data_IF_689852226056
#
_entry.id   IF_689852226056
#
_cell.length_a   1.000
_cell.length_b   1.000
_cell.length_c   1.000
_cell.angle_alpha   90.00
_cell.angle_beta   90.00
_cell.angle_gamma   90.00
#
_symmetry.space_group_name_H-M   'P 1'
#
loop_
_entity.id
_entity.type
_entity.pdbx_description
1 polymer ?
#
# COMPACT_ATOMS: atom_id res chain seq x y z
N UNK A 1 -24.78 -5.04 -12.61
CA UNK A 1 -23.99 -4.59 -11.42
C UNK A 1 -24.60 -5.89 -11.22
N UNK A 2 -23.83 -7.14 -10.60
CA UNK A 2 -23.76 -8.28 -9.83
C UNK A 2 -22.64 -7.88 -8.77
N UNK A 3 -23.13 -7.94 -7.40
CA UNK A 3 -22.67 -7.29 -6.43
C UNK A 3 -21.61 -8.41 -6.06
N UNK A 4 -20.73 -7.91 -5.63
CA UNK A 4 -19.13 -9.25 -5.12
C UNK A 4 -19.93 -9.92 -4.13
N UNK A 5 -20.06 -11.17 -4.89
CA UNK A 5 -20.33 -12.31 -3.47
C UNK A 5 -19.06 -12.09 -2.45
N UNK A 6 -19.68 -11.67 -0.72
CA UNK A 6 -18.77 -12.02 -0.28
C UNK A 6 -18.24 -13.34 -0.07
N UNK A 7 -17.12 -13.75 -0.06
CA UNK A 7 -16.41 -15.41 -0.58
C UNK A 7 -16.55 -15.82 1.03
N UNK A 8 -17.97 -16.89 0.52
CA UNK A 8 -18.12 -18.46 0.89
C UNK A 8 -16.80 -18.59 1.92
N UNK A 9 -15.74 -18.67 2.11
CA UNK A 9 -14.72 -18.99 2.51
C UNK A 9 -13.84 -17.78 3.06
N UNK A 10 -13.58 -17.86 4.74
CA UNK A 10 -12.92 -16.63 4.84
C UNK A 10 -11.55 -17.36 4.99
N UNK A 11 -11.09 -16.62 4.33
CA UNK A 11 -9.39 -17.00 3.84
C UNK A 11 -8.18 -16.88 4.61
N UNK A 12 -8.54 -15.83 5.60
CA UNK A 12 -7.68 -15.40 6.81
C UNK A 12 -7.83 -16.57 7.85
N UNK A 13 -8.83 -16.94 7.90
CA UNK A 13 -9.39 -18.32 9.04
C UNK A 13 -8.74 -18.99 8.64
N UNK A 14 -9.05 -19.46 7.60
CA UNK A 14 -8.32 -20.91 7.02
C UNK A 14 -7.10 -20.87 6.87
N UNK A 15 -6.22 -19.91 6.55
CA UNK A 15 -4.25 -19.62 6.82
C UNK A 15 -4.07 -20.03 7.82
N UNK A 16 -4.92 -19.15 8.91
CA UNK A 16 -4.10 -19.70 10.37
C UNK A 16 -4.54 -20.54 10.89
N UNK A 17 -5.26 -21.35 10.21
CA UNK A 17 -5.99 -22.95 10.92
C UNK A 17 -5.17 -23.87 9.92
N UNK A 18 -4.43 -23.78 8.70
CA UNK A 18 -3.46 -24.53 7.94
C UNK A 18 -1.88 -24.29 8.04
N UNK A 19 -1.98 -22.58 8.69
CA UNK A 19 -0.22 -22.19 9.72
C UNK A 19 -0.62 -23.16 11.24
N UNK A 20 -1.36 -24.20 11.49
CA UNK A 20 -1.41 -23.75 13.13
C UNK A 20 -1.50 -22.95 14.06
N UNK A 21 -1.72 -21.87 13.83
CA UNK A 21 -2.02 -20.37 14.50
C UNK A 21 -3.49 -20.84 15.48
N UNK A 22 -4.23 -21.52 14.81
CA UNK A 22 -5.64 -22.06 15.94
C UNK A 22 -5.44 -23.41 16.73
N UNK A 23 -4.23 -23.75 16.97
CA UNK A 23 -3.64 -25.39 17.18
C UNK A 23 -4.21 -24.74 19.20
N UNK A 24 -5.33 -25.27 19.46
CA UNK A 24 -5.67 -25.69 21.16
C UNK A 24 -7.02 -24.39 21.28
N UNK A 25 -7.17 -23.68 20.02
CA UNK A 25 -8.18 -22.73 20.36
C UNK A 25 -9.64 -22.98 20.04
N UNK A 26 -10.77 -23.10 20.45
CA UNK A 26 -12.26 -23.15 20.14
C UNK A 26 -12.42 -22.89 18.20
N UNK A 27 -11.89 -21.99 18.01
CA UNK A 27 -12.16 -21.77 16.60
C UNK A 27 -11.74 -22.90 15.78
N UNK A 28 -10.24 -23.67 16.23
CA UNK A 28 -10.22 -24.57 15.77
C UNK A 28 -10.93 -26.03 14.95
N UNK A 29 -11.97 -26.14 16.17
CA UNK A 29 -12.84 -27.14 15.87
C UNK A 29 -14.00 -26.43 14.88
N UNK A 30 -13.86 -25.23 14.80
CA UNK A 30 -15.06 -24.70 14.13
C UNK A 30 -14.68 -25.13 12.46
N UNK A 31 -13.89 -24.55 12.15
CA UNK A 31 -12.26 -24.45 10.58
C UNK A 31 -12.75 -25.67 10.72
N UNK A 32 -12.33 -26.68 11.26
CA UNK A 32 -12.17 -28.10 10.81
C UNK A 32 -13.26 -28.78 11.09
N UNK A 33 -14.33 -28.62 11.42
CA UNK A 33 -16.36 -29.05 11.15
C UNK A 33 -15.88 -28.39 9.71
N UNK A 34 -16.15 -27.10 9.17
CA UNK A 34 -16.58 -26.93 8.17
C UNK A 34 -15.44 -27.51 6.75
N UNK A 35 -14.09 -27.26 6.92
CA UNK A 35 -13.50 -28.23 5.92
C UNK A 35 -14.15 -29.94 5.96
N UNK A 36 -14.73 -30.21 6.84
CA UNK A 36 -15.17 -31.67 6.88
C UNK A 36 -16.60 -32.04 6.12
N UNK A 37 -17.20 -30.77 6.59
CA UNK A 37 -18.84 -30.65 6.41
C UNK A 37 -19.34 -29.98 5.06
N UNK A 38 -18.31 -28.57 4.55
CA UNK A 38 -18.74 -27.79 3.84
C UNK A 38 -17.56 -28.03 1.93
N UNK A 39 -18.33 -28.47 0.96
CA UNK A 39 -17.43 -28.71 -0.30
C UNK A 39 -16.60 -27.42 -0.61
N UNK A 40 -16.88 -26.48 -0.36
CA UNK A 40 -15.96 -25.27 -0.95
C UNK A 40 -14.71 -24.62 0.39
N UNK A 41 -15.42 -24.85 1.52
CA UNK A 41 -13.81 -25.26 2.62
C UNK A 41 -13.02 -25.83 2.30
N UNK A 42 -13.41 -27.49 1.93
CA UNK A 42 -12.17 -28.67 1.87
C UNK A 42 -11.78 -28.16 0.44
N UNK A 43 -12.37 -27.95 -0.48
CA UNK A 43 -11.40 -27.34 -1.53
C UNK A 43 -10.71 -26.34 -1.71
N UNK A 44 -10.98 -25.07 -0.59
CA UNK A 44 -10.14 -24.19 -0.51
C UNK A 44 -9.12 -24.57 0.57
N UNK A 45 -9.50 -25.62 1.45
CA UNK A 45 -7.89 -26.02 2.24
C UNK A 45 -6.97 -27.05 1.69
N UNK A 46 -7.32 -27.57 0.79
CA UNK A 46 -6.89 -28.46 -0.17
C UNK A 46 -6.19 -27.90 -1.25
N UNK A 47 -6.52 -26.31 -1.85
CA UNK A 47 -5.78 -25.58 -2.52
C UNK A 47 -4.61 -25.00 -1.82
N UNK A 48 -4.67 -24.37 -0.44
CA UNK A 48 -4.10 -23.99 0.49
C UNK A 48 -2.97 -24.67 1.10
N UNK A 49 -3.31 -25.79 0.84
CA UNK A 49 -2.41 -27.13 1.63
C UNK A 49 -0.93 -27.30 0.51
N UNK A 50 -1.68 -27.47 -0.92
CA UNK A 50 -0.56 -27.74 -2.17
C UNK A 50 0.43 -26.55 -2.71
N UNK A 51 -0.58 -25.51 -1.92
CA UNK A 51 0.85 -24.23 -2.70
C UNK A 51 1.63 -24.15 -1.13
N UNK A 52 1.14 -24.14 -0.05
CA UNK A 52 2.11 -24.01 1.07
C UNK A 52 3.13 -25.21 0.81
N UNK A 53 2.92 -26.82 0.71
CA UNK A 53 3.15 -27.63 0.70
C UNK A 53 4.70 -26.98 -0.68
N UNK A 54 3.86 -26.73 -1.77
CA UNK A 54 5.06 -26.21 -2.83
C UNK A 54 6.07 -24.53 -2.75
N UNK A 55 5.36 -24.37 -1.58
CA UNK A 55 6.27 -23.26 -1.24
C UNK A 55 7.30 -23.81 -0.10
N UNK A 56 7.60 -25.14 0.73
CA UNK A 56 8.10 -25.42 1.68
C UNK A 56 9.28 -26.12 0.75
N UNK A 57 9.05 -26.88 0.14
CA UNK A 57 9.72 -27.71 -1.27
C UNK A 57 10.64 -26.40 -2.11
N UNK A 58 10.21 -25.75 -2.25
CA UNK A 58 11.03 -24.72 -3.20
C UNK A 58 12.21 -23.86 -1.93
N UNK A 59 11.73 -23.86 -0.57
CA UNK A 59 12.49 -22.95 0.28
C UNK A 59 13.45 -24.15 0.78
N UNK A 60 13.09 -25.18 1.12
CA UNK A 60 13.72 -26.37 1.13
C UNK A 60 15.18 -27.05 0.04
N UNK A 61 14.42 -27.24 -1.20
CA UNK A 61 15.41 -26.53 -2.39
C UNK A 61 16.34 -25.42 -2.36
N UNK A 62 16.37 -24.03 -1.86
CA UNK A 62 16.87 -22.85 -1.91
C UNK A 62 17.87 -23.30 -0.49
N UNK A 63 17.25 -24.09 0.56
CA UNK A 63 17.97 -24.28 1.92
C UNK A 63 19.05 -25.74 1.40
N UNK A 64 18.94 -25.84 0.68
CA UNK A 64 20.21 -26.89 0.37
C UNK A 64 21.99 -26.51 0.84
N UNK A 65 21.62 -25.39 0.32
CA UNK A 65 23.07 -24.60 -0.06
C UNK A 65 23.15 -23.59 0.74
N UNK A 66 22.24 -23.54 2.19
CA UNK A 66 22.67 -22.58 3.15
C UNK A 66 24.22 -22.96 4.10
N UNK A 67 24.58 -21.41 3.94
CA UNK A 67 25.99 -21.50 4.67
C UNK A 67 25.56 -22.03 6.31
N UNK A 68 26.51 -22.53 6.89
CA UNK A 68 25.91 -23.12 8.00
C UNK A 68 26.23 -21.94 9.05
N UNK A 69 25.22 -22.12 9.95
CA UNK A 69 25.14 -20.91 10.92
C UNK A 69 26.30 -20.66 11.98
N UNK A 70 26.80 -20.22 11.95
CA UNK A 70 28.02 -19.97 13.21
C UNK A 70 27.70 -20.33 14.72
N UNK A 71 28.90 -21.30 14.71
CA UNK A 71 28.31 -22.20 16.11
C UNK A 71 28.21 -21.15 17.10
N UNK A 72 28.97 -20.02 17.74
CA UNK A 72 28.39 -19.03 18.71
C UNK A 72 26.92 -18.22 18.98
N UNK A 73 26.67 -17.73 17.31
CA UNK A 73 25.03 -17.58 17.21
C UNK A 73 24.35 -18.94 17.76
N UNK A 74 24.57 -20.48 17.07
CA UNK A 74 23.88 -21.40 17.65
C UNK A 74 23.46 -21.39 18.94
N UNK A 75 24.77 -21.27 19.78
CA UNK A 75 24.63 -21.39 21.11
C UNK A 75 23.95 -19.95 22.11
N UNK A 76 24.43 -18.97 21.30
CA UNK A 76 23.63 -18.00 21.59
C UNK A 76 21.77 -18.32 21.67
N UNK A 77 21.73 -18.32 20.64
CA UNK A 77 19.90 -18.87 20.16
C UNK A 77 19.67 -19.69 21.18
N UNK A 78 20.24 -21.19 21.42
CA UNK A 78 19.98 -22.47 22.19
C UNK A 78 19.97 -22.08 23.55
N UNK A 79 21.04 -20.69 24.41
CA UNK A 79 21.23 -20.15 25.43
C UNK A 79 19.67 -19.78 25.86
N UNK A 80 19.68 -18.78 24.96
CA UNK A 80 18.90 -17.97 24.62
C UNK A 80 16.54 -18.94 24.68
N UNK A 81 16.99 -19.91 24.32
CA UNK A 81 15.76 -20.28 24.60
C UNK A 81 15.34 -21.47 25.50
N UNK A 82 16.93 -21.47 26.19
CA UNK A 82 16.95 -22.57 27.22
C UNK A 82 16.79 -20.96 28.73
N UNK A 83 16.68 -20.28 28.46
CA UNK A 83 16.42 -18.81 29.18
C UNK A 83 14.78 -18.60 29.34
N UNK A 84 14.09 -19.04 28.25
CA UNK A 84 13.02 -18.23 28.06
C UNK A 84 11.98 -19.44 29.09
N UNK A 85 11.83 -18.61 30.28
CA UNK A 85 10.71 -19.55 31.04
C UNK A 85 9.40 -19.72 30.02
N UNK A 86 8.89 -21.67 30.50
CA UNK A 86 8.00 -21.96 29.50
C UNK A 86 6.15 -20.83 29.80
N UNK A 87 6.29 -20.16 29.19
CA UNK A 87 5.63 -19.27 29.06
C UNK A 87 3.57 -19.75 29.27
N UNK A 88 2.75 -19.38 30.20
CA UNK A 88 1.88 -19.99 30.55
C UNK A 88 1.16 -19.52 29.33
N UNK A 89 0.10 -20.72 28.42
CA UNK A 89 -0.84 -20.67 27.70
C UNK A 89 -1.46 -19.64 28.16
N UNK A 90 -1.38 -18.67 27.14
CA UNK A 90 -2.36 -17.37 27.64
C UNK A 90 -3.87 -17.74 27.16
N UNK A 91 -4.41 -17.98 28.37
CA UNK A 91 -5.54 -17.82 28.55
C UNK A 91 -6.76 -16.50 28.00
N UNK A 92 -7.56 -16.88 27.07
CA UNK A 92 -8.18 -16.17 26.38
C UNK A 92 -9.47 -15.80 27.59
N UNK A 93 -9.48 -14.59 27.91
CA UNK A 93 -10.02 -13.72 29.03
C UNK A 93 -11.45 -13.52 28.10
N UNK A 94 -12.61 -14.54 28.76
CA UNK A 94 -13.96 -13.94 27.87
C UNK A 94 -14.58 -12.60 28.13
N UNK A 95 -14.79 -12.00 27.07
CA UNK A 95 -15.64 -10.87 26.91
C UNK A 95 -17.08 -11.26 27.17
N UNK A 96 -17.39 -11.27 28.39
CA UNK A 96 -18.74 -11.28 28.58
C UNK A 96 -19.70 -9.91 28.35
N UNK A 97 -19.72 -9.69 27.11
CA UNK A 97 -19.92 -7.97 26.66
C UNK A 97 -21.82 -8.91 25.90
N UNK A 98 -22.06 -10.09 26.46
CA UNK A 98 -23.56 -10.02 25.79
C UNK A 98 -24.42 -9.98 27.13
N UNK A 99 -25.73 -9.20 26.35
CA UNK A 99 -25.93 -8.05 27.06
C UNK A 99 -27.24 -9.38 28.24
N UNK A 100 -27.63 -9.28 29.16
CA UNK A 100 -28.26 -9.75 29.73
C UNK A 100 -29.90 -10.11 29.32
N UNK A 101 -29.21 -12.23 29.47
CA UNK A 101 -31.01 -12.47 29.33
C UNK A 101 -31.25 -12.58 30.85
N UNK A 102 -32.47 -12.08 30.40
CA UNK A 102 -33.51 -12.65 31.82
C UNK A 102 -33.51 -13.79 32.31
N UNK A 103 -33.17 -14.20 33.57
CA UNK A 103 -33.74 -14.96 34.40
C UNK A 103 -33.62 -14.56 36.22
N UNK A 104 -34.58 -14.86 36.75
CA UNK A 104 -35.01 -14.40 37.77
C UNK A 104 -34.69 -14.99 38.96
N UNK A 105 -33.84 -14.94 39.90
CA UNK A 105 -33.85 -15.51 41.01
C UNK A 105 -33.60 -14.67 42.57
N UNK A 106 -34.23 -14.69 43.86
CA UNK A 106 -34.45 -13.88 44.56
C UNK A 106 -33.47 -13.79 45.92
N UNK A 107 -32.99 -12.68 46.20
CA UNK A 107 -33.06 -12.24 47.61
C UNK A 107 -33.24 -10.71 48.06
N UNK A 108 -34.11 -10.62 49.13
CA UNK A 108 -34.76 -9.36 49.56
C UNK A 108 -33.50 -8.94 50.16
N UNK A 109 -33.04 -7.44 50.21
CA UNK A 109 -32.83 -6.57 51.36
C UNK A 109 -33.15 -5.32 50.97
N UNK A 110 -34.45 -4.47 51.30
CA UNK A 110 -34.73 -3.56 51.74
C UNK A 110 -34.12 -1.74 51.52
N UNK A 111 -35.13 -1.36 50.91
CA UNK A 111 -34.88 -0.07 50.60
C UNK A 111 -35.10 0.79 51.75
N UNK A 112 -34.67 2.47 51.98
CA UNK A 112 -35.72 3.34 51.63
C UNK A 112 -34.96 4.33 50.59
N UNK A 113 -35.54 4.72 49.22
CA UNK A 113 -36.72 5.22 49.50
C UNK A 113 -36.74 6.97 49.56
N UNK A 114 -37.16 7.91 48.42
CA UNK A 114 -37.22 9.02 47.94
C UNK A 114 -38.07 9.24 46.36
N UNK A 115 -38.81 10.25 46.63
CA UNK A 115 -40.16 10.45 45.97
C UNK A 115 -39.73 11.22 44.57
N UNK A 116 -40.56 11.33 43.47
CA UNK A 116 -40.53 11.65 42.59
C UNK A 116 -40.84 13.29 42.33
N UNK A 117 -40.52 14.11 41.39
CA UNK A 117 -41.68 13.71 40.41
C UNK A 117 -41.40 13.89 38.99
N UNK A 118 -41.93 13.68 37.85
CA UNK A 118 -41.92 13.41 36.36
C UNK A 118 -41.61 15.04 35.50
N UNK A 119 -41.37 14.64 34.20
CA UNK A 119 -41.95 15.17 32.94
C UNK A 119 -41.29 14.91 31.54
N UNK A 120 -42.04 15.51 31.02
CA UNK A 120 -41.92 14.89 29.21
C UNK A 120 -41.02 15.44 28.02
N UNK A 121 -40.57 14.82 27.20
CA UNK A 121 -40.61 15.02 25.72
C UNK A 121 -38.97 15.84 25.62
N UNK A 122 -38.16 15.22 24.47
CA UNK A 122 -37.37 15.33 23.23
C UNK A 122 -37.34 14.50 22.35
N UNK A 123 -37.75 14.90 21.33
CA UNK A 123 -37.60 16.55 20.34
C UNK A 123 -36.11 15.87 19.22
N UNK A 124 -36.25 15.55 18.13
CA UNK A 124 -35.12 14.93 16.63
C UNK A 124 -35.17 16.90 16.59
N UNK A 125 -33.27 16.53 16.69
CA UNK A 125 -33.24 17.78 15.75
C UNK A 125 -31.38 17.11 15.10
N UNK A 126 -31.75 17.25 13.43
CA UNK A 126 -30.59 17.03 12.51
C UNK A 126 -29.88 17.95 13.10
N UNK A 127 -28.28 17.94 13.14
CA UNK A 127 -27.05 18.60 12.79
C UNK A 127 -26.81 19.09 11.62
N UNK A 128 -27.18 20.39 10.93
CA UNK A 128 -26.59 21.04 9.89
C UNK A 128 -26.04 22.24 9.72
N UNK A 129 -25.12 22.85 10.15
CA UNK A 129 -24.63 24.28 10.15
C UNK A 129 -22.85 24.29 10.46
N UNK A 130 -22.02 24.76 9.92
CA UNK A 130 -21.49 26.22 9.17
C UNK A 130 -20.20 26.24 8.83
N UNK A 131 -19.94 27.20 7.98
CA UNK A 131 -20.47 28.32 8.09
C UNK A 131 -19.30 28.97 6.74
N UNK A 132 -20.21 30.06 6.00
CA UNK A 132 -19.12 31.54 5.32
C UNK A 132 -19.26 32.63 6.24
N UNK A 133 -18.27 33.15 6.08
CA UNK A 133 -17.91 34.42 6.72
C UNK A 133 -18.25 34.99 5.61
N UNK A 134 -19.15 36.15 5.81
CA UNK A 134 -19.06 37.85 4.82
C UNK A 134 -17.48 38.37 5.32
N UNK A 135 -17.34 39.02 4.18
CA UNK A 135 -17.68 40.73 4.52
C UNK A 135 -16.93 40.99 3.36
N UNK A 136 -17.75 42.51 2.78
CA UNK A 136 -17.51 43.55 2.00
C UNK A 136 -17.49 43.31 0.01
N UNK A 137 -18.35 44.34 -0.11
CA UNK A 137 -18.91 45.51 -0.20
C UNK A 137 -18.61 46.39 -1.34
N UNK A 138 -19.88 46.56 -2.35
CA UNK A 138 -19.55 46.89 -3.98
C UNK A 138 -19.28 48.17 -4.02
N UNK A 139 -18.91 48.51 -5.44
CA UNK A 139 -19.59 48.92 -6.51
C UNK A 139 -19.06 49.12 -7.63
N UNK A 140 -20.05 49.82 -8.41
CA UNK A 140 -19.96 48.99 -9.91
C UNK A 140 -19.50 50.48 -10.58
N UNK A 141 -18.61 50.04 -11.30
CA UNK A 141 -18.21 50.94 -13.22
C UNK A 141 -17.97 50.46 -14.14
N UNK A 142 -18.42 50.52 -15.31
CA UNK A 142 -18.02 49.78 -16.45
C UNK A 142 -17.07 50.42 -17.34
N UNK A 143 -16.64 49.99 -18.67
CA UNK A 143 -16.19 50.80 -19.26
C UNK A 143 -14.39 50.07 -20.22
N UNK A 144 -14.50 49.54 -20.82
CA UNK A 144 -14.10 48.96 -22.16
C UNK A 144 -13.04 50.28 -22.71
N UNK A 145 -11.49 49.25 -23.13
CA UNK A 145 -10.92 49.67 -24.54
C UNK A 145 -9.71 50.64 -23.95
N UNK A 146 -8.54 49.93 -24.68
CA UNK A 146 -7.55 49.80 -25.51
C UNK A 146 -6.67 51.25 -25.65
N UNK A 147 -4.99 50.56 -25.95
CA UNK A 147 -4.05 51.05 -26.53
C UNK A 147 -3.04 52.26 -25.88
N UNK A 148 -1.65 52.14 -26.32
CA UNK A 148 -0.96 53.46 -26.18
C UNK A 148 0.58 53.04 -25.58
N UNK A 149 1.29 52.77 -26.45
CA UNK A 149 2.94 52.76 -26.38
C UNK A 149 4.01 53.64 -25.70
N UNK A 150 5.35 53.53 -25.94
CA UNK A 150 6.70 53.91 -25.93
C UNK A 150 6.73 54.45 -23.88
N UNK A 151 7.85 54.90 -24.02
CA UNK A 151 8.99 54.26 -23.98
C UNK A 151 10.51 54.25 -22.85
N UNK A 152 11.62 53.82 -22.76
CA UNK A 152 12.22 53.86 -22.08
C UNK A 152 12.88 53.81 -20.86
N UNK A 153 13.95 53.28 -20.39
CA UNK A 153 15.30 53.28 -19.75
C UNK A 153 15.15 52.90 -18.32
N UNK A 154 16.27 52.72 -17.68
CA UNK A 154 16.12 51.83 -16.94
C UNK A 154 16.09 52.31 -15.36
N UNK A 155 15.73 51.71 -14.12
CA UNK A 155 16.08 51.71 -13.13
C UNK A 155 15.89 50.41 -12.20
N UNK A 156 16.87 49.79 -11.36
CA UNK A 156 16.89 49.09 -10.83
C UNK A 156 16.38 48.51 -9.66
N UNK A 157 15.61 47.39 -9.26
CA UNK A 157 15.73 47.20 -8.09
C UNK A 157 13.65 47.41 -7.27
N UNK A 158 13.01 46.25 -7.70
CA UNK A 158 12.38 46.10 -6.70
C UNK A 158 11.54 45.07 -7.00
N UNK A 159 11.35 43.68 -5.86
CA UNK A 159 10.60 42.67 -5.86
C UNK A 159 9.29 42.56 -6.41
N UNK A 160 8.95 41.70 -7.08
CA UNK A 160 7.39 41.13 -7.11
C UNK A 160 6.84 40.52 -8.34
N UNK A 161 6.46 39.90 -8.36
CA UNK A 161 5.66 38.56 -9.34
C UNK A 161 6.62 37.98 -10.08
N UNK A 162 6.86 36.49 -10.82
CA UNK A 162 5.27 36.40 -10.68
C UNK A 162 5.47 34.29 -10.50
N UNK A 163 5.57 34.05 -8.96
CA UNK A 163 5.40 32.08 -9.49
C UNK A 163 4.00 31.73 -10.10
N UNK A 164 4.36 31.18 -10.65
CA UNK A 164 3.39 30.18 -11.19
C UNK A 164 2.50 30.04 -10.79
N UNK A 165 0.59 29.14 -10.88
CA UNK A 165 0.32 28.42 -10.08
C UNK A 165 0.90 27.59 -9.33
N UNK A 166 1.54 27.32 -7.94
CA UNK A 166 2.19 26.80 -7.11
C UNK A 166 1.04 25.18 -7.01
N UNK A 167 1.47 24.37 -8.27
CA UNK A 167 1.02 22.77 -8.16
C UNK A 167 0.95 22.59 -6.86
N UNK A 168 0.05 21.93 -6.49
CA UNK A 168 0.12 21.67 -4.80
C UNK A 168 1.13 20.00 -5.26
N UNK A 169 1.88 20.11 -4.32
CA UNK A 169 2.72 18.49 -4.03
C UNK A 169 1.64 17.84 -3.62
N UNK A 170 1.81 16.57 -4.60
CA UNK A 170 0.77 15.58 -4.16
C UNK A 170 0.81 15.05 -2.77
N UNK A 171 -0.34 15.71 -2.23
CA UNK A 171 -0.42 15.30 -0.98
C UNK A 171 -0.25 14.02 -0.35
N UNK A 172 1.26 14.29 0.74
CA UNK A 172 1.36 13.57 1.74
C UNK A 172 1.89 11.87 1.79
N UNK A 173 2.82 11.93 0.70
CA UNK A 173 3.49 10.63 0.61
C UNK A 173 5.12 10.38 -0.15
N UNK A 174 5.94 10.24 0.95
CA UNK A 174 7.29 9.60 -0.01
C UNK A 174 6.23 8.20 -0.72
N UNK A 175 6.52 8.55 -2.33
CA UNK A 175 6.27 7.56 -2.82
C UNK A 175 7.52 6.31 -3.44
N UNK A 176 7.10 4.96 -2.92
CA UNK A 176 7.49 4.46 -2.74
C UNK A 176 8.77 4.33 -3.74
N UNK A 177 10.04 4.14 -3.99
CA UNK A 177 10.68 4.08 -4.77
C UNK A 177 11.55 2.68 -4.96
N UNK A 178 11.32 1.62 -5.54
CA UNK A 178 11.97 0.28 -5.66
C UNK A 178 13.01 0.03 -7.07
N UNK A 179 14.54 -0.75 -6.61
CA UNK A 179 15.35 -0.60 -7.73
C UNK A 179 15.33 -2.59 -7.58
N UNK A 180 14.07 -3.09 -8.51
CA UNK A 180 14.04 -4.48 -8.73
C UNK A 180 14.90 -5.01 -9.76
N UNK A 181 15.24 -4.38 -10.78
CA UNK A 181 16.26 -5.12 -11.63
C UNK A 181 15.86 -5.92 -12.50
N UNK A 182 14.06 -6.06 -12.72
CA UNK A 182 13.36 -6.90 -13.41
C UNK A 182 13.25 -6.64 -14.67
N UNK A 183 13.30 -7.21 -15.24
CA UNK A 183 13.21 -7.12 -17.26
C UNK A 183 11.73 -7.10 -17.54
N UNK A 184 11.20 -5.84 -17.43
CA UNK A 184 8.93 -6.19 -18.12
C UNK A 184 9.20 -6.12 -19.54
N UNK A 185 8.45 -6.96 -19.50
CA UNK A 185 7.83 -7.37 -21.87
C UNK A 185 6.81 -6.97 -21.47
N UNK A 186 6.68 -6.55 -23.10
CA UNK A 186 5.18 -5.99 -23.32
C UNK A 186 4.07 -7.26 -24.00
N UNK A 187 4.57 -8.63 -23.60
CA UNK A 187 4.19 -9.66 -23.77
C UNK A 187 3.27 -9.85 -22.34
N UNK A 188 3.85 -9.39 -21.22
CA UNK A 188 3.34 -9.51 -19.61
C UNK A 188 3.42 -8.15 -18.81
N UNK A 189 3.10 -6.90 -19.25
CA UNK A 189 3.01 -6.02 -18.72
C UNK A 189 1.66 -5.34 -18.28
N UNK A 190 0.84 -5.59 -19.09
CA UNK A 190 -0.76 -5.67 -18.34
C UNK A 190 -1.07 -6.91 -17.10
N UNK A 191 -0.25 -7.86 -17.03
CA UNK A 191 -0.17 -8.69 -15.76
C UNK A 191 0.27 -8.84 -14.82
N UNK A 192 1.32 -7.70 -14.87
CA UNK A 192 2.42 -7.22 -13.81
C UNK A 192 2.10 -6.78 -12.78
N UNK A 193 2.18 -7.44 -11.47
CA UNK A 193 1.52 -7.31 -10.08
C UNK A 193 2.63 -5.85 -9.58
N UNK A 194 2.38 -5.17 -8.90
CA UNK A 194 3.03 -3.93 -8.19
C UNK A 194 4.14 -4.63 -7.58
N UNK A 195 5.32 -3.87 -7.91
CA UNK A 195 6.69 -4.71 -7.05
C UNK A 195 7.29 -4.67 -5.66
N UNK A 196 5.81 -3.66 -4.71
CA UNK A 196 5.29 -3.58 -3.32
C UNK A 196 4.96 -4.85 -2.93
N UNK A 197 4.37 -6.05 -3.65
CA UNK A 197 3.64 -7.33 -3.24
C UNK A 197 4.98 -8.36 -3.13
N UNK A 198 6.34 -8.21 -4.16
CA UNK A 198 7.14 -8.95 -4.40
C UNK A 198 8.41 -8.54 -3.39
N UNK A 199 8.48 -7.78 -2.72
CA UNK A 199 10.15 -6.94 -2.02
C UNK A 199 9.69 -7.55 -0.43
N UNK A 200 8.30 -7.82 -0.25
CA UNK A 200 8.12 -8.92 0.83
C UNK A 200 8.61 -10.13 0.91
N UNK A 201 9.04 -10.24 -0.07
CA UNK A 201 9.58 -12.00 -0.64
C UNK A 201 11.22 -11.82 -0.98
N UNK A 202 11.53 -10.47 -1.64
CA UNK A 202 12.97 -10.45 -2.32
C UNK A 202 13.95 -10.07 -1.24
N UNK A 203 13.56 -9.74 -0.20
CA UNK A 203 14.87 -9.31 0.63
C UNK A 203 15.56 -11.04 1.46
N UNK A 204 15.10 -11.54 0.62
CA UNK A 204 16.09 -13.59 1.42
C UNK A 204 16.60 -13.67 0.20
N UNK A 205 17.13 -13.62 -0.57
CA UNK A 205 18.12 -13.96 -1.70
C UNK A 205 19.41 -13.61 -2.38
N UNK A 206 19.94 -13.51 -1.16
CA UNK A 206 21.67 -13.49 -1.93
C UNK A 206 22.54 -14.26 -1.33
N UNK A 207 23.06 -15.11 -2.19
CA UNK A 207 24.14 -16.18 -1.96
C UNK A 207 25.12 -16.04 -2.55
N UNK A 208 26.90 -16.32 -2.18
CA UNK A 208 28.23 -15.70 -2.17
C UNK A 208 28.81 -16.26 -3.66
N UNK A 209 29.18 -15.87 -4.92
CA UNK A 209 29.91 -16.36 -6.07
C UNK A 209 31.09 -15.89 -5.97
N UNK A 210 32.13 -16.54 -6.57
CA UNK A 210 33.43 -16.24 -6.09
C UNK A 210 34.26 -15.39 -6.86
N UNK A 211 35.31 -14.29 -6.28
CA UNK A 211 36.12 -13.59 -6.83
C UNK A 211 36.35 -14.22 -8.30
N UNK A 212 36.26 -13.90 -9.49
CA UNK A 212 37.10 -13.66 -10.70
C UNK A 212 36.61 -12.08 -10.89
N UNK A 213 38.16 -11.32 -10.43
CA UNK A 213 38.44 -9.61 -10.82
C UNK A 213 37.45 -9.49 -11.93
N UNK A 214 36.46 -8.91 -11.76
CA UNK A 214 35.23 -8.54 -12.40
C UNK A 214 34.88 -6.64 -12.06
N UNK A 215 34.81 -5.66 -12.42
CA UNK A 215 34.52 -4.39 -11.66
C UNK A 215 32.76 -4.14 -11.08
N UNK A 216 33.31 -4.16 -9.65
CA UNK A 216 32.09 -4.15 -9.17
C UNK A 216 30.68 -3.43 -9.54
N UNK A 217 30.21 -4.87 -10.12
CA UNK A 217 28.73 -4.22 -10.54
C UNK A 217 27.35 -4.04 -9.34
N UNK A 218 27.20 -2.71 -9.11
CA UNK A 218 25.99 -2.27 -8.02
C UNK A 218 24.80 -3.33 -8.29
N UNK A 219 24.81 -3.98 -7.92
CA UNK A 219 22.89 -4.79 -7.94
C UNK A 219 22.13 -3.49 -7.17
N UNK A 220 21.44 -2.67 -8.22
CA UNK A 220 19.94 -2.14 -7.89
C UNK A 220 19.09 -1.95 -8.99
N UNK A 221 19.50 -0.72 -9.95
CA UNK A 221 19.53 -0.04 -10.76
C UNK A 221 20.14 -0.06 -12.17
N UNK A 222 19.79 0.44 -13.02
CA UNK A 222 20.87 0.14 -14.23
C UNK A 222 21.18 2.09 -14.25
N UNK A 223 22.53 2.43 -13.77
CA UNK A 223 23.24 3.46 -13.66
C UNK A 223 22.63 4.76 -14.66
N UNK A 224 21.79 4.34 -15.76
CA UNK A 224 20.96 5.43 -16.82
C UNK A 224 20.14 5.94 -15.99
N UNK A 225 19.67 5.22 -14.99
CA UNK A 225 18.30 6.36 -13.68
C UNK A 225 18.67 6.36 -12.98
N UNK A 226 20.05 6.91 -12.60
CA UNK A 226 20.20 7.37 -11.39
C UNK A 226 20.18 9.10 -11.04
N UNK A 227 19.71 9.48 -12.24
CA UNK A 227 19.00 11.06 -12.37
C UNK A 227 17.35 10.71 -11.85
N UNK A 228 16.66 9.60 -12.38
CA UNK A 228 15.21 9.72 -11.39
C UNK A 228 15.43 8.77 -9.75
N UNK A 229 16.70 8.88 -9.64
CA UNK A 229 16.58 8.46 -7.93
C UNK A 229 16.67 10.20 -7.26
N UNK A 230 17.09 11.01 -7.82
CA UNK A 230 16.84 11.88 -7.40
C UNK A 230 15.06 12.51 -7.29
N UNK A 231 14.63 13.40 -5.88
CA UNK A 231 13.42 13.19 -5.82
C UNK A 231 12.37 14.31 -6.92
N UNK A 232 13.58 15.46 -6.90
CA UNK A 232 13.07 16.47 -7.95
C UNK A 232 12.52 15.86 -10.02
N UNK A 233 13.91 15.13 -10.21
CA UNK A 233 14.27 14.53 -11.47
C UNK A 233 12.48 13.72 -11.48
N UNK A 234 12.69 12.93 -10.37
CA UNK A 234 11.15 12.30 -10.24
C UNK A 234 10.13 12.54 -10.14
N UNK A 235 9.74 13.80 -9.47
CA UNK A 235 8.71 14.03 -9.61
C UNK A 235 8.23 14.84 -10.96
N UNK A 236 9.26 15.28 -11.93
CA UNK A 236 9.26 16.25 -13.12
C UNK A 236 8.72 14.65 -14.15
N UNK A 237 9.34 13.61 -13.62
CA UNK A 237 8.53 12.22 -14.67
C UNK A 237 7.28 12.14 -14.61
N UNK A 238 6.97 12.04 -13.35
CA UNK A 238 5.62 11.61 -12.82
C UNK A 238 4.87 12.91 -13.38
N UNK A 239 4.58 14.03 -13.48
CA UNK A 239 4.17 15.01 -14.10
C UNK A 239 4.49 15.26 -15.77
N UNK A 240 5.41 14.61 -16.30
CA UNK A 240 5.57 13.98 -17.46
C UNK A 240 4.22 13.30 -18.19
N UNK A 241 4.38 11.95 -17.40
CA UNK A 241 3.89 10.91 -17.43
C UNK A 241 2.06 11.49 -17.25
N UNK A 242 1.65 12.14 -16.12
CA UNK A 242 0.34 12.79 -15.81
C UNK A 242 -0.31 13.39 -16.73
N UNK A 243 0.62 14.07 -17.86
CA UNK A 243 0.42 15.32 -18.76
C UNK A 243 0.37 14.48 -20.22
N UNK A 244 0.83 13.35 -20.27
CA UNK A 244 1.04 12.24 -21.18
C UNK A 244 -0.23 11.18 -21.69
N UNK A 245 -0.85 10.85 -19.84
CA UNK A 245 -1.95 10.24 -20.02
C UNK A 245 -3.24 11.28 -20.12
N UNK A 246 -4.35 10.57 -21.12
CA UNK A 246 -5.46 11.37 -21.26
C UNK A 246 -6.40 11.72 -20.04
N UNK A 247 -6.58 10.83 -18.78
CA UNK A 247 -7.21 11.45 -17.80
C UNK A 247 -6.29 11.24 -16.94
N UNK A 248 -5.22 11.88 -16.77
CA UNK A 248 -4.28 12.41 -15.92
C UNK A 248 -3.94 10.90 -14.58
N UNK A 249 -3.18 10.99 -13.91
CA UNK A 249 -2.56 10.25 -12.74
C UNK A 249 -3.44 10.84 -11.71
N UNK A 250 -4.08 10.03 -10.61
CA UNK A 250 -4.55 10.79 -9.42
C UNK A 250 -3.66 10.28 -8.12
N UNK A 251 -3.39 8.76 -8.19
CA UNK A 251 -2.36 8.18 -7.49
C UNK A 251 -1.09 7.46 -7.55
N UNK A 252 -0.24 7.13 -7.25
CA UNK A 252 0.85 6.50 -7.58
C UNK A 252 1.47 5.96 -6.64
N UNK A 253 1.45 4.10 -6.61
CA UNK A 253 1.27 3.42 -6.13
C UNK A 253 2.71 3.28 -5.78
N UNK A 254 3.51 2.77 -6.51
CA UNK A 254 5.30 2.18 -6.81
C UNK A 254 5.68 3.17 -7.67
N UNK A 255 7.18 3.16 -7.55
CA UNK A 255 8.35 3.56 -9.34
C UNK A 255 9.19 2.27 -8.86
N UNK A 256 9.50 1.49 -9.71
CA UNK A 256 10.53 0.16 -9.65
C UNK A 256 11.87 0.97 -11.26
N UNK A 257 12.82 1.25 -10.60
CA UNK A 257 14.18 1.14 -11.77
C UNK A 257 14.38 -0.44 -11.97
N UNK A 258 14.08 -0.20 -12.89
CA UNK A 258 14.04 -1.51 -13.60
C UNK A 258 14.76 -1.41 -15.37
N UNK A 259 14.16 -2.67 -15.96
CA UNK A 259 14.02 -2.54 -17.51
C UNK A 259 13.37 -3.04 -17.92
N UNK A 260 13.08 -2.54 -19.07
CA UNK A 260 11.40 -2.68 -20.43
C UNK A 260 12.17 -3.16 -21.22
N UNK A 261 12.12 -4.41 -21.92
CA UNK A 261 12.41 -5.04 -23.11
C UNK A 261 14.26 -5.06 -23.10
N UNK A 262 14.61 -4.82 -21.95
CA UNK A 262 16.25 -4.96 -22.05
C UNK A 262 16.63 -3.58 -22.07
N UNK A 263 16.17 -2.07 -22.01
CA UNK A 263 16.44 -1.10 -22.13
C UNK A 263 15.78 -0.56 -20.43
N UNK A 264 17.05 0.23 -19.65
CA UNK A 264 16.65 0.84 -18.78
C UNK A 264 15.41 1.62 -18.36
N UNK A 265 14.43 1.48 -17.70
CA UNK A 265 13.05 2.32 -17.24
C UNK A 265 12.88 2.70 -16.07
N UNK A 266 11.95 3.22 -15.80
CA UNK A 266 11.51 3.67 -14.86
C UNK A 266 10.20 3.16 -14.48
N UNK A 267 9.84 2.05 -14.06
CA UNK A 267 7.74 1.25 -14.23
C UNK A 267 7.18 1.85 -13.00
N UNK A 268 6.35 2.68 -14.10
CA UNK A 268 5.49 3.60 -12.74
C UNK A 268 4.16 2.64 -12.35
N UNK A 269 3.87 2.25 -11.39
CA UNK A 269 2.54 1.91 -11.04
C UNK A 269 1.55 2.98 -10.67
N UNK A 270 0.35 2.96 -11.41
CA UNK A 270 -0.65 4.09 -10.79
C UNK A 270 -1.99 4.37 -11.10
N UNK A 271 -3.08 4.80 -9.94
CA UNK A 271 -4.63 4.77 -10.58
C UNK A 271 -5.09 6.32 -11.22
N UNK A 272 -5.78 6.08 -12.85
CA UNK A 272 -5.58 7.30 -13.25
C UNK A 272 -7.39 7.87 -12.80
N UNK A 273 -7.35 9.18 -13.34
CA UNK A 273 -9.10 9.90 -13.11
C UNK A 273 -10.00 9.47 -13.61
N UNK A 274 -10.08 8.06 -14.24
CA UNK A 274 -10.99 7.06 -14.21
C UNK A 274 -11.28 6.04 -12.98
N UNK A 275 -10.19 5.90 -12.06
CA UNK A 275 -10.08 4.89 -11.43
C UNK A 275 -9.46 3.67 -11.63
N UNK A 276 -8.99 3.69 -13.23
CA UNK A 276 -8.23 2.47 -13.32
C UNK A 276 -6.56 2.27 -13.46
N UNK A 277 -6.35 0.96 -12.96
CA UNK A 277 -5.32 0.83 -12.77
C UNK A 277 -3.82 0.72 -13.88
N UNK A 278 -2.86 1.21 -13.89
CA UNK A 278 -1.94 1.36 -15.20
C UNK A 278 -0.97 1.29 -14.42
N UNK A 279 0.11 0.17 -15.85
CA UNK A 279 1.67 0.20 -15.45
C UNK A 279 2.03 1.31 -16.83
N UNK A 280 3.41 2.02 -16.68
CA UNK A 280 3.66 2.97 -17.57
C UNK A 280 5.34 2.83 -17.51
N UNK A 281 6.06 2.77 -18.43
CA UNK A 281 7.45 2.12 -18.89
C UNK A 281 8.07 3.51 -19.20
N UNK A 282 8.79 3.91 -18.84
CA UNK A 282 9.72 5.23 -19.53
C UNK A 282 11.11 5.04 -19.09
N UNK A 283 12.16 5.91 -20.27
CA UNK A 283 13.11 5.69 -20.42
C UNK A 283 13.94 6.69 -19.33
N UNK A 284 15.34 6.32 -19.48
CA UNK A 284 16.36 7.44 -18.35
C UNK A 284 15.67 9.34 -18.76
N UNK A 285 15.28 9.43 -19.71
CA UNK A 285 15.26 10.75 -20.30
C UNK A 285 13.99 11.39 -19.84
N UNK A 286 13.27 10.66 -18.77
CA UNK A 286 11.91 11.39 -18.48
C UNK A 286 11.93 12.50 -17.36
N UNK A 287 10.75 13.40 -17.86
CA UNK A 287 10.72 14.53 -17.07
C UNK A 287 11.94 15.44 -17.54
N UNK A 288 12.50 15.18 -19.24
CA UNK A 288 13.59 16.39 -19.37
C UNK A 288 12.40 17.07 -20.14
N UNK A 289 12.51 18.48 -20.17
CA UNK A 289 11.47 19.65 -21.07
C UNK A 289 11.11 18.94 -22.71
N UNK A 290 12.20 18.22 -23.29
CA UNK A 290 12.13 17.81 -24.71
C UNK A 290 11.74 16.46 -25.16
N UNK A 291 11.68 15.67 -23.62
CA UNK A 291 11.86 14.17 -23.95
C UNK A 291 10.14 13.79 -23.49
N UNK A 292 9.51 14.66 -22.65
CA UNK A 292 9.06 14.83 -21.82
C UNK A 292 8.33 13.14 -21.02
N UNK A 293 7.31 12.34 -21.22
CA UNK A 293 7.15 10.97 -20.69
C UNK A 293 8.43 10.03 -20.76
N UNK A 294 9.02 10.47 -22.15
CA UNK A 294 9.90 9.04 -22.30
C UNK A 294 9.51 7.60 -22.32
N UNK A 295 8.19 7.71 -23.20
CA UNK A 295 7.51 6.33 -23.40
C UNK A 295 8.04 5.24 -23.90
N UNK A 296 7.95 4.05 -23.41
CA UNK A 296 8.43 2.60 -23.54
C UNK A 296 7.16 1.80 -23.98
N UNK A 297 6.07 2.19 -22.97
CA UNK A 297 5.12 1.39 -23.30
C UNK A 297 3.98 1.56 -22.00
N UNK A 298 3.03 1.34 -21.97
CA UNK A 298 1.53 1.48 -21.24
C UNK A 298 1.07 0.63 -21.38
N UNK A 299 0.13 0.27 -20.28
CA UNK A 299 -1.06 -0.78 -19.89
C UNK A 299 -2.03 -1.17 -18.97
N UNK A 300 -3.12 -1.14 -19.18
CA UNK A 300 -4.04 -1.37 -17.99
C UNK A 300 -4.10 -2.31 -17.44
N UNK A 301 -3.96 -2.33 -15.90
CA UNK A 301 -3.68 -3.75 -15.19
C UNK A 301 -5.63 -3.86 -14.99
N UNK A 302 -5.40 -5.30 -15.45
CA UNK A 302 -6.67 -6.16 -15.37
C UNK A 302 -6.81 -6.22 -13.38
#
# INVERSE_FOLDING_TARGET
>A
MTGQEFSEVDFDLLADYVGGALDGTPEEAVVARRVAEEPVWTEAHAALVEATGSVSTSLATWGESAEPMPAEVADRIATALEQEPHRPVLSLVPNDQAGPARTASRRRRRMPGWAGPAAVAAGVAALAGFGLSQAGGGDADGGADTAGTAAEAPASARDDAQLGPEMAPYAGGAIPLVASGVDYRATTFASAGTPGAARALASTSVAPHQEQDQPKVDLGAPPALDRLRNPTALAACIDAIASAHPTGITDVETVDLATFEGSPAAIVFFTDGSGARWIWASGPDCGVARQGADTRGSAQIR
#
